data_IF_561534693913
#
_entry.id   IF_561534693913
#
_cell.length_a   1.000
_cell.length_b   1.000
_cell.length_c   1.000
_cell.angle_alpha   90.00
_cell.angle_beta   90.00
_cell.angle_gamma   90.00
#
_symmetry.space_group_name_H-M   'P 1'
#
loop_
_entity.id
_entity.type
_entity.pdbx_description
1 polymer ?
#
# COMPACT_ATOMS: atom_id res chain seq x y z
N UNK A 1 2.16 -0.22 15.71
CA UNK A 1 2.02 0.41 14.37
C UNK A 1 3.13 0.94 13.46
N UNK A 2 3.77 0.60 13.88
CA UNK A 2 5.38 1.06 12.71
C UNK A 2 5.54 -0.76 11.75
N UNK A 3 6.04 -1.66 12.57
CA UNK A 3 5.40 -2.82 12.18
C UNK A 3 4.07 -3.38 11.14
N UNK A 4 3.74 -3.14 11.65
CA UNK A 4 2.19 -3.42 10.43
C UNK A 4 1.72 -2.51 9.73
N UNK A 5 2.06 -1.25 9.44
CA UNK A 5 2.56 -0.48 8.41
C UNK A 5 3.66 -0.90 7.61
N UNK A 6 4.72 -1.36 8.27
CA UNK A 6 6.35 -1.49 7.02
C UNK A 6 5.48 -2.83 6.47
N UNK A 7 4.79 -3.71 7.21
CA UNK A 7 4.23 -5.17 6.74
C UNK A 7 3.11 -4.72 5.12
N UNK A 8 2.29 -3.79 5.93
CA UNK A 8 1.40 -3.07 4.61
C UNK A 8 1.87 -2.36 3.37
N UNK A 9 2.73 -1.71 3.94
CA UNK A 9 3.99 -1.57 2.89
C UNK A 9 4.74 -2.05 1.71
N UNK A 10 5.42 -3.05 2.24
CA UNK A 10 6.04 -4.02 1.58
C UNK A 10 4.70 -5.31 0.72
N UNK A 11 3.78 -5.28 1.87
CA UNK A 11 2.99 -6.42 0.94
C UNK A 11 1.99 -5.81 -0.50
N UNK A 12 1.99 -4.08 -0.47
CA UNK A 12 1.32 -3.54 -1.01
C UNK A 12 2.47 -3.26 -2.69
N UNK A 13 4.09 -3.16 -2.04
CA UNK A 13 4.90 -3.23 -2.96
C UNK A 13 4.91 -4.42 -3.73
N UNK A 14 4.89 -5.44 -3.41
CA UNK A 14 4.39 -6.74 -4.24
C UNK A 14 3.85 -6.92 -4.72
N UNK A 15 2.47 -6.61 -4.76
CA UNK A 15 1.32 -6.55 -5.09
C UNK A 15 0.49 -6.04 -6.35
N UNK A 16 1.65 -4.35 -6.34
CA UNK A 16 1.47 -3.71 -7.30
C UNK A 16 2.56 -4.22 -8.04
N UNK A 17 3.53 -4.62 -7.92
CA UNK A 17 4.63 -5.32 -8.70
C UNK A 17 4.23 -6.70 -9.62
N UNK A 18 3.05 -7.58 -8.92
CA UNK A 18 2.17 -8.02 -9.15
C UNK A 18 1.72 -8.20 -10.52
N UNK A 19 1.01 -7.25 -10.54
CA UNK A 19 -0.03 -6.59 -10.68
C UNK A 19 0.32 -6.18 -12.34
N UNK A 20 1.22 -5.37 -12.55
CA UNK A 20 1.92 -4.86 -13.63
C UNK A 20 3.07 -5.85 -14.27
N UNK A 21 3.24 -6.93 -13.44
CA UNK A 21 3.77 -8.26 -14.23
C UNK A 21 3.35 -8.89 -14.79
N UNK A 22 1.49 -9.73 -14.58
CA UNK A 22 0.60 -10.30 -15.39
C UNK A 22 0.57 -9.08 -16.27
N UNK A 23 -0.10 -8.19 -15.92
CA UNK A 23 -0.64 -6.98 -17.30
C UNK A 23 0.28 -7.32 -18.36
N UNK A 24 1.78 -6.74 -18.01
CA UNK A 24 2.65 -6.93 -18.90
C UNK A 24 3.20 -8.55 -20.20
N UNK A 25 2.73 -9.67 -19.09
CA UNK A 25 2.76 -11.01 -19.94
C UNK A 25 0.93 -11.26 -20.85
N UNK A 26 0.11 -9.99 -20.80
CA UNK A 26 -0.89 -10.00 -21.55
C UNK A 26 -2.12 -11.10 -20.74
N UNK A 27 -2.01 -11.81 -19.71
CA UNK A 27 -2.81 -12.45 -19.30
C UNK A 27 -4.06 -12.72 -19.02
N UNK A 28 -3.73 -11.01 -18.38
CA UNK A 28 -5.50 -10.18 -17.86
C UNK A 28 -5.35 -8.92 -18.84
N UNK A 29 -6.19 -8.87 -19.66
CA UNK A 29 -6.01 -7.16 -20.49
C UNK A 29 -5.77 -5.90 -19.91
N UNK A 30 -6.87 -5.58 -18.61
CA UNK A 30 -6.26 -5.17 -17.78
C UNK A 30 -6.60 -4.72 -16.61
N UNK A 31 -5.80 -4.30 -15.69
CA UNK A 31 -6.65 -4.63 -14.26
C UNK A 31 -6.65 -2.91 -14.09
N UNK A 32 -7.73 -2.51 -14.10
CA UNK A 32 -8.24 -0.80 -13.49
C UNK A 32 -8.42 -0.89 -11.81
N UNK A 33 -8.51 -1.98 -11.17
CA UNK A 33 -9.16 -1.99 -9.93
C UNK A 33 -7.83 -1.86 -9.34
N UNK A 34 -7.72 -0.84 -7.82
CA UNK A 34 -6.74 -1.02 -6.68
C UNK A 34 -6.03 -2.59 -6.02
N UNK A 35 -5.23 -2.92 -5.74
CA UNK A 35 -4.71 -3.46 -5.02
C UNK A 35 -5.21 -3.35 -4.20
N UNK A 36 -6.70 -4.59 -3.06
CA UNK A 36 -6.80 -4.41 -1.76
C UNK A 36 -5.51 -4.87 -0.89
N UNK A 37 -5.42 -4.09 0.40
CA UNK A 37 -4.34 -4.51 1.14
C UNK A 37 -5.22 -4.62 2.71
N UNK A 38 -5.75 -6.29 2.91
CA UNK A 38 -6.39 -5.98 4.34
C UNK A 38 -5.47 -5.82 5.41
N UNK A 39 -5.35 -5.00 6.38
CA UNK A 39 -4.94 -4.84 7.79
C UNK A 39 -5.93 -4.84 8.79
N UNK A 40 -5.33 -5.50 10.02
CA UNK A 40 -6.40 -5.76 10.85
C UNK A 40 -6.38 -4.17 12.00
N UNK A 41 -5.10 -3.44 12.00
CA UNK A 41 -4.82 -2.02 12.36
C UNK A 41 -5.24 -0.70 11.91
N UNK A 42 -6.39 -0.32 12.27
CA UNK A 42 -7.21 0.82 11.88
C UNK A 42 -6.08 2.11 11.80
N UNK A 43 -5.23 2.07 12.79
CA UNK A 43 -4.10 2.64 13.02
C UNK A 43 -3.18 2.86 11.91
N UNK A 44 -2.53 1.82 11.62
CA UNK A 44 -1.97 1.48 10.08
C UNK A 44 -3.10 2.28 8.92
N UNK A 45 -3.99 1.77 8.63
CA UNK A 45 -4.99 2.14 7.62
C UNK A 45 -5.47 3.57 7.83
N UNK A 46 -5.82 4.13 9.05
CA UNK A 46 -5.82 5.78 8.79
C UNK A 46 -4.48 6.58 8.84
N UNK A 47 -3.20 5.67 9.12
CA UNK A 47 -2.11 6.97 8.38
C UNK A 47 -1.77 6.44 6.66
N UNK A 48 -2.11 5.46 6.73
CA UNK A 48 -1.71 5.18 5.11
C UNK A 48 -3.05 6.23 4.16
N UNK A 49 -4.46 6.92 4.57
CA UNK A 49 -5.38 7.30 4.30
C UNK A 49 -4.67 8.55 4.13
N UNK A 50 -3.95 9.46 5.08
CA UNK A 50 -3.90 10.57 6.15
C UNK A 50 -2.70 11.27 5.46
N UNK A 51 -2.80 12.53 4.64
CA UNK A 51 -1.42 13.23 3.96
C UNK A 51 -0.55 14.11 5.60
N UNK A 52 -0.47 13.76 6.44
CA UNK A 52 0.02 14.40 7.62
C UNK A 52 1.58 13.37 7.64
N UNK A 53 2.67 14.18 7.93
CA UNK A 53 4.09 13.66 8.33
C UNK A 53 4.05 13.77 9.75
N UNK A 54 4.17 12.81 10.40
CA UNK A 54 4.84 13.23 11.90
C UNK A 54 6.38 12.55 11.66
N UNK A 55 7.40 13.52 12.27
CA UNK A 55 8.83 13.45 12.75
C UNK A 55 9.12 11.94 12.99
N UNK A 56 9.30 11.01 11.82
CA UNK A 56 9.53 9.35 12.45
C UNK A 56 11.09 9.17 11.60
N UNK A 57 12.11 8.03 12.04
CA UNK A 57 13.23 7.87 11.23
C UNK A 57 13.39 7.48 10.15
N UNK A 58 14.03 8.10 9.24
CA UNK A 58 14.43 8.75 8.11
C UNK A 58 14.20 6.70 7.04
N UNK A 59 14.44 5.68 7.29
CA UNK A 59 13.96 4.45 7.27
C UNK A 59 12.50 3.94 6.77
N UNK A 60 11.76 4.34 8.14
CA UNK A 60 10.36 4.26 8.45
C UNK A 60 9.70 5.19 7.36
N UNK A 61 10.49 6.30 7.27
CA UNK A 61 9.97 7.31 6.46
C UNK A 61 9.39 7.12 5.08
N UNK A 62 10.48 6.22 4.23
CA UNK A 62 10.36 6.02 3.13
C UNK A 62 8.92 4.70 2.82
N UNK A 63 8.86 4.02 3.70
CA UNK A 63 7.72 3.36 3.90
C UNK A 63 6.00 3.57 3.52
N UNK A 64 6.28 4.96 4.96
CA UNK A 64 5.14 5.50 4.75
C UNK A 64 4.91 6.58 3.34
N UNK A 65 5.98 7.04 2.91
CA UNK A 65 5.41 7.70 1.47
C UNK A 65 5.17 6.77 0.81
N UNK A 66 5.94 5.29 0.32
CA UNK A 66 5.55 4.82 -0.19
C UNK A 66 4.20 4.28 -0.37
N UNK A 67 3.73 3.64 0.48
CA UNK A 67 1.97 3.48 0.72
C UNK A 67 1.29 4.06 0.50
N UNK A 68 1.36 5.39 0.91
CA UNK A 68 1.07 6.43 0.52
C UNK A 68 0.67 7.49 -0.65
N UNK A 69 1.75 7.26 -1.42
CA UNK A 69 1.89 7.37 -2.36
C UNK A 69 0.85 6.51 -3.19
N UNK A 70 1.32 5.03 -3.55
CA UNK A 70 0.02 4.11 -3.95
C UNK A 70 -0.78 3.95 -3.37
N UNK A 71 -1.68 4.21 -2.67
CA UNK A 71 -2.61 4.45 -1.71
C UNK A 71 -3.49 6.46 -2.40
N UNK A 72 -2.82 7.10 -2.72
CA UNK A 72 -3.15 8.34 -3.27
C UNK A 72 -2.99 8.24 -5.02
N UNK A 73 -2.60 7.42 -5.42
CA UNK A 73 -2.39 7.21 -6.91
C UNK A 73 -3.62 6.36 -7.27
N UNK A 74 -4.06 5.10 -6.27
CA UNK A 74 -4.76 4.37 -6.54
C UNK A 74 -4.57 3.24 -7.33
N UNK A 75 -3.13 2.74 -6.82
CA UNK A 75 -2.74 1.79 -6.95
C UNK A 75 -3.18 0.28 -6.06
N UNK A 76 -3.32 0.88 -4.66
CA UNK A 76 -3.73 0.14 -3.66
C UNK A 76 -4.89 1.13 -2.99
N UNK A 77 -5.52 0.15 -2.07
CA UNK A 77 -6.43 0.38 -1.04
C UNK A 77 -6.30 -0.28 -0.08
N UNK A 78 -6.12 0.26 0.79
CA UNK A 78 -6.39 0.05 2.68
C UNK A 78 -7.70 -0.67 3.13
N UNK A 79 -8.17 -2.08 3.38
CA UNK A 79 -9.42 -2.02 3.88
C UNK A 79 -9.01 -2.69 5.23
N UNK A 80 -9.56 -3.01 6.20
CA UNK A 80 -10.09 -3.75 7.31
C UNK A 80 -10.37 -5.37 7.27
N UNK A 81 -9.32 -5.81 8.01
CA UNK A 81 -10.09 -7.60 8.07
C UNK A 81 -11.24 -7.41 9.08
N UNK A 82 -12.21 -8.26 8.44
CA UNK A 82 -13.30 -8.73 9.30
C UNK A 82 -13.49 -9.73 10.52
#
# INVERSE_FOLDING_TARGET
MEAEYIAASEAAKEAVWMKNYIQKLGVVPSITEPMVIFCDNNGAIAQAKKLRSHHRSKHIFRHYHLLREMVSRGDVRMDRVS
#
